data_IF_375704176403
#
_entry.id   IF_375704176403
#
_cell.length_a   1.000
_cell.length_b   1.000
_cell.length_c   1.000
_cell.angle_alpha   90.00
_cell.angle_beta   90.00
_cell.angle_gamma   90.00
#
_symmetry.space_group_name_H-M   'P 1'
#
loop_
_entity.id
_entity.type
_entity.pdbx_description
1 polymer ?
#
# COMPACT_ATOMS: atom_id res chain seq x y z
N UNK A 1 1.18 27.87 -14.35
CA UNK A 1 1.09 27.12 -13.53
C UNK A 1 -0.02 25.83 -13.30
N UNK A 2 0.96 24.90 -14.37
CA UNK A 2 -0.44 23.70 -14.16
C UNK A 2 -0.90 23.30 -12.64
N UNK A 3 -1.94 22.96 -12.52
CA UNK A 3 -2.75 22.52 -11.28
C UNK A 3 -2.14 21.29 -10.94
N UNK A 4 -1.26 20.36 -10.46
CA UNK A 4 -0.60 19.36 -10.40
C UNK A 4 -1.77 18.74 -9.52
N UNK A 5 -2.81 17.34 -9.53
CA UNK A 5 -3.86 16.88 -9.27
C UNK A 5 -3.20 16.11 -8.47
N UNK A 6 -3.48 15.36 -7.18
CA UNK A 6 -2.67 14.61 -6.73
C UNK A 6 -3.92 13.39 -5.96
N UNK A 7 -3.31 12.15 -6.18
CA UNK A 7 -4.22 11.47 -5.05
C UNK A 7 -3.27 10.97 -3.68
N UNK A 8 -4.70 10.68 -2.47
CA UNK A 8 -4.19 10.50 -1.54
C UNK A 8 -4.34 8.87 -1.08
N UNK A 9 -3.94 8.53 -0.03
CA UNK A 9 -4.16 7.15 0.44
C UNK A 9 -3.38 7.24 2.15
N UNK A 10 -4.48 6.90 2.80
CA UNK A 10 -4.14 6.37 4.66
C UNK A 10 -3.69 5.00 4.44
N UNK A 11 -2.49 5.41 5.37
CA UNK A 11 -2.07 3.53 5.62
C UNK A 11 -1.83 3.57 7.23
N UNK A 12 -2.82 2.56 8.14
CA UNK A 12 -2.55 2.43 9.38
C UNK A 12 -1.06 1.58 9.38
N UNK A 13 -0.23 1.91 9.98
CA UNK A 13 0.86 1.46 10.62
C UNK A 13 0.88 0.34 11.56
N UNK A 14 -0.65 0.42 12.03
CA UNK A 14 -0.61 -1.07 12.73
C UNK A 14 -0.58 -2.32 12.66
N UNK A 15 -0.57 -2.76 11.13
CA UNK A 15 -1.25 -3.57 10.61
C UNK A 15 0.91 -3.61 10.55
N UNK A 16 0.69 -5.44 10.48
CA UNK A 16 1.85 -6.15 10.28
C UNK A 16 2.94 -5.91 9.50
N UNK A 17 2.39 -5.72 8.26
CA UNK A 17 2.60 -5.69 7.12
C UNK A 17 2.77 -4.31 6.68
N UNK A 18 2.65 -3.04 7.59
CA UNK A 18 2.40 -2.03 7.21
C UNK A 18 4.11 -0.96 6.65
N UNK A 19 4.90 -1.62 7.45
CA UNK A 19 6.28 -1.25 7.07
C UNK A 19 7.17 -1.67 5.70
N UNK A 20 6.84 -2.88 4.75
CA UNK A 20 6.73 -3.47 3.99
C UNK A 20 5.98 -2.32 2.75
N UNK A 21 4.23 -2.95 3.05
CA UNK A 21 3.30 -2.03 2.23
C UNK A 21 4.07 -0.58 1.86
N UNK A 22 4.79 -0.08 2.60
CA UNK A 22 5.13 1.63 2.96
C UNK A 22 6.45 1.73 1.72
N UNK A 23 7.49 0.62 2.17
CA UNK A 23 8.20 0.39 1.11
C UNK A 23 8.16 0.56 -0.42
N UNK A 24 6.85 -0.54 -0.34
CA UNK A 24 6.63 -1.22 -2.03
C UNK A 24 5.65 0.29 -2.82
N UNK A 25 5.06 0.78 -1.78
CA UNK A 25 4.44 2.10 -2.48
C UNK A 25 4.86 3.19 -2.67
N UNK A 26 6.17 3.10 -2.58
CA UNK A 26 7.17 4.16 -2.90
C UNK A 26 8.11 3.66 -4.24
N UNK A 27 7.95 3.04 -4.64
CA UNK A 27 8.11 2.55 -5.97
C UNK A 27 6.87 2.70 -7.24
N UNK A 28 5.94 2.77 -6.18
CA UNK A 28 4.64 2.93 -7.32
C UNK A 28 4.39 4.60 -7.38
N UNK A 29 4.98 5.09 -6.78
CA UNK A 29 5.11 6.60 -6.83
C UNK A 29 4.45 7.74 -5.53
N UNK A 30 4.04 6.66 -4.47
CA UNK A 30 3.76 7.03 -3.34
C UNK A 30 4.33 8.12 -2.65
N UNK A 31 4.09 9.11 -2.13
CA UNK A 31 5.47 9.38 -1.17
C UNK A 31 4.60 10.33 -0.15
N UNK A 32 5.33 9.90 1.16
CA UNK A 32 4.30 10.47 2.47
C UNK A 32 4.96 12.09 2.42
N UNK A 33 3.57 12.21 3.03
CA UNK A 33 3.66 13.92 3.17
C UNK A 33 3.20 14.13 4.59
N UNK A 34 2.22 13.30 5.57
CA UNK A 34 1.86 13.52 6.61
C UNK A 34 1.78 12.22 7.27
N UNK A 35 1.88 11.52 8.78
CA UNK A 35 1.63 11.04 10.02
C UNK A 35 1.27 11.37 11.27
N UNK A 36 0.26 10.81 11.43
CA UNK A 36 -0.34 10.89 13.00
C UNK A 36 0.17 9.58 13.89
N UNK A 37 0.51 10.04 14.88
CA UNK A 37 1.46 9.16 15.71
C UNK A 37 0.27 8.89 16.89
N UNK A 38 -0.52 9.40 17.17
CA UNK A 38 -1.56 9.74 18.37
C UNK A 38 -3.08 9.17 18.37
N UNK A 39 -3.29 8.48 17.83
CA UNK A 39 -4.89 7.51 17.82
C UNK A 39 -4.96 6.83 16.61
N UNK A 40 -3.72 5.53 16.39
CA UNK A 40 -3.92 4.49 15.49
C UNK A 40 -2.67 4.46 14.22
N UNK A 41 -1.59 5.02 14.61
CA UNK A 41 -0.96 4.89 13.65
C UNK A 41 -0.79 4.97 12.43
N UNK A 42 -1.10 6.31 12.14
CA UNK A 42 -1.10 6.46 10.44
C UNK A 42 -0.32 7.26 9.36
N UNK A 43 -0.20 7.08 8.35
CA UNK A 43 0.51 8.09 7.14
C UNK A 43 -0.10 8.06 6.05
N UNK A 44 -0.21 9.17 5.73
CA UNK A 44 -0.55 10.38 4.38
C UNK A 44 0.24 9.95 3.47
N UNK A 45 -0.07 8.82 2.23
CA UNK A 45 0.58 9.03 1.28
C UNK A 45 -0.39 10.27 -0.18
N UNK A 46 0.81 10.69 -0.73
CA UNK A 46 -0.13 11.31 -1.95
C UNK A 46 0.85 11.04 -3.60
N UNK A 47 0.34 10.99 -4.21
CA UNK A 47 0.52 10.61 -5.96
C UNK A 47 0.62 11.65 -6.86
N UNK A 48 1.34 12.03 -7.48
CA UNK A 48 0.72 12.95 -9.22
C UNK A 48 -0.18 12.13 -10.03
N UNK A 49 -1.50 12.42 -10.07
CA UNK A 49 -1.79 12.11 -11.20
C UNK A 49 -1.57 11.81 -12.74
N UNK A 50 -1.24 13.16 -12.73
CA UNK A 50 -0.49 13.30 -14.26
C UNK A 50 1.20 12.97 -14.84
N UNK A 51 1.50 12.08 -14.06
CA UNK A 51 3.07 11.34 -13.93
C UNK A 51 2.56 10.57 -15.09
N UNK A 52 3.49 10.39 -16.03
CA UNK A 52 3.94 10.22 -17.46
C UNK A 52 3.56 8.28 -16.81
N UNK A 53 3.98 7.79 -15.92
CA UNK A 53 4.32 6.91 -15.29
C UNK A 53 2.75 6.21 -14.23
N UNK A 54 1.96 7.12 -14.17
CA UNK A 54 0.72 6.98 -13.35
C UNK A 54 0.12 5.76 -13.71
N UNK A 55 -0.14 5.01 -15.53
CA UNK A 55 -0.80 3.41 -15.62
C UNK A 55 -0.01 2.51 -15.14
N UNK A 56 0.94 2.55 -15.22
CA UNK A 56 2.19 1.45 -15.21
C UNK A 56 2.26 1.68 -13.56
N UNK A 57 2.46 2.61 -12.52
CA UNK A 57 2.29 2.73 -11.01
C UNK A 57 0.84 1.95 -10.63
N UNK A 58 -0.18 2.17 -11.22
CA UNK A 58 -1.19 1.72 -10.98
C UNK A 58 -1.66 -0.04 -11.40
N UNK A 59 -0.79 -0.35 -12.46
CA UNK A 59 -1.02 -2.06 -12.76
C UNK A 59 -0.04 -2.46 -11.73
N UNK A 60 1.01 -2.13 -11.49
CA UNK A 60 1.97 -2.65 -10.07
C UNK A 60 1.87 -2.64 -8.95
N UNK A 61 0.54 -1.84 -8.62
CA UNK A 61 0.07 -1.60 -7.31
C UNK A 61 -0.46 -2.57 -7.38
N UNK A 62 -1.66 -2.75 -8.19
CA UNK A 62 -2.92 -3.83 -8.33
C UNK A 62 -2.21 -5.11 -8.33
N UNK A 63 -1.26 -5.46 -8.98
CA UNK A 63 -0.59 -7.03 -8.86
C UNK A 63 -0.31 -7.37 -7.49
N UNK A 64 0.47 -6.15 -6.97
CA UNK A 64 1.30 -6.19 -5.49
C UNK A 64 0.15 -7.06 -4.31
N UNK A 65 -1.26 -6.10 -4.82
CA UNK A 65 -2.10 -5.76 -3.49
C UNK A 65 -3.08 -7.39 -4.00
N UNK A 66 -2.93 -8.03 -5.20
CA UNK A 66 -3.52 -9.43 -5.21
C UNK A 66 -2.34 -10.58 -4.70
N UNK A 67 -0.96 -10.30 -5.16
CA UNK A 67 0.01 -10.94 -4.25
C UNK A 67 -0.23 -11.15 -3.12
N UNK A 68 -0.57 -10.11 -2.40
CA UNK A 68 -0.23 -9.89 -0.87
C UNK A 68 -1.77 -10.16 -0.33
N UNK A 69 -2.97 -10.44 -1.08
CA UNK A 69 -4.37 -11.01 -0.66
C UNK A 69 -3.60 -12.59 -0.60
N UNK A 70 -2.83 -12.99 -1.76
CA UNK A 70 -2.90 -14.38 -2.05
C UNK A 70 -1.82 -15.27 -0.75
N UNK A 71 -1.02 -14.48 -0.47
CA UNK A 71 -0.01 -14.65 0.51
C UNK A 71 -0.79 -15.35 1.74
N UNK A 72 -2.36 -13.95 2.06
CA UNK A 72 -2.66 -13.77 3.42
C UNK A 72 -2.95 -15.13 3.24
N UNK A 73 -4.50 -15.37 2.36
CA UNK A 73 -5.05 -16.66 2.07
C UNK A 73 -4.07 -17.69 1.98
N UNK A 74 -3.11 -18.10 1.15
CA UNK A 74 -2.69 -19.17 1.17
C UNK A 74 -1.65 -19.68 2.86
N UNK A 75 -1.73 -18.26 3.67
CA UNK A 75 -1.34 -18.97 4.91
C UNK A 75 -2.54 -19.81 5.94
N UNK A 76 -3.55 -19.12 5.35
CA UNK A 76 -4.77 -19.80 6.70
C UNK A 76 -5.05 -20.98 5.93
N UNK A 77 -5.25 -21.76 4.57
CA UNK A 77 -5.17 -22.75 4.41
C UNK A 77 -4.13 -24.16 5.24
N UNK A 78 -2.59 -23.41 4.94
CA UNK A 78 -1.97 -24.41 6.15
C UNK A 78 -2.01 -24.54 7.46
N UNK A 79 -2.97 -24.04 8.27
CA UNK A 79 -3.43 -23.80 9.78
C UNK A 79 -4.04 -25.00 10.22
N UNK A 80 -5.13 -24.87 9.28
CA UNK A 80 -6.38 -26.22 9.10
C UNK A 80 -5.59 -27.64 8.80
N UNK A 81 -4.56 -28.03 8.55
CA UNK A 81 -4.48 -29.31 8.05
C UNK A 81 -3.19 -30.30 9.14
N UNK A 82 -3.48 -29.56 10.32
CA UNK A 82 -3.11 -30.06 11.01
C UNK A 82 -3.44 -31.04 12.57
N UNK A 83 -5.19 -30.85 11.95
CA UNK A 83 -5.73 -31.43 13.18
C UNK A 83 -6.10 -32.24 12.40
N UNK A 84 -5.33 -33.76 11.94
CA UNK A 84 -6.11 -34.97 11.80
C UNK A 84 -5.30 -35.77 12.69
#
# INVERSE_FOLDING_TARGET
MQEIAYEYKDISLTSKDASYRLNAYKRFGWETIDAWMDNGDSVRLQRPLNSPRYDQWNAEEQDFERAMERAQKGKFLMSFSLFK
#
